data_IF_128691140003
#
_entry.id   IF_128691140003
#
_cell.length_a   1.000
_cell.length_b   1.000
_cell.length_c   1.000
_cell.angle_alpha   90.00
_cell.angle_beta   90.00
_cell.angle_gamma   90.00
#
_symmetry.space_group_name_H-M   'P 1'
#
loop_
_entity.id
_entity.type
_entity.pdbx_description
1 polymer ?
#
# COMPACT_ATOMS: atom_id res chain seq x y z
N UNK A 1 -14.67 8.56 6.59
CA UNK A 1 -13.46 8.29 6.75
C UNK A 1 -12.74 7.89 5.45
N UNK A 2 -13.01 6.78 5.06
CA UNK A 2 -11.84 5.65 4.21
C UNK A 2 -12.20 6.43 2.95
N UNK A 3 -13.47 6.36 2.20
CA UNK A 3 -14.13 6.77 1.12
C UNK A 3 -13.37 8.63 0.64
N UNK A 4 -13.44 9.50 1.46
CA UNK A 4 -13.57 10.47 1.81
C UNK A 4 -12.33 11.40 1.80
N UNK A 5 -11.32 10.30 1.60
CA UNK A 5 -9.85 10.99 2.16
C UNK A 5 -9.07 10.55 0.82
N UNK A 6 -8.60 11.40 0.05
CA UNK A 6 -7.56 11.20 -1.22
C UNK A 6 -6.27 10.53 -0.68
N UNK A 7 -5.76 9.87 -2.06
CA UNK A 7 -4.56 9.19 -1.87
C UNK A 7 -3.25 9.97 -1.69
N UNK A 8 -3.50 11.39 -1.73
CA UNK A 8 -2.37 12.70 -1.36
C UNK A 8 -2.69 13.00 0.04
N UNK A 9 -3.92 12.22 0.69
CA UNK A 9 -4.20 13.39 1.97
C UNK A 9 -3.21 12.44 3.48
N UNK A 10 -2.82 13.11 4.09
CA UNK A 10 -0.97 13.18 4.73
C UNK A 10 -2.48 12.43 5.76
N UNK A 11 -3.75 12.41 6.23
CA UNK A 11 -5.00 12.09 6.91
C UNK A 11 -5.05 10.26 6.96
N UNK A 12 -4.30 9.97 5.55
CA UNK A 12 -4.53 8.46 5.40
C UNK A 12 -3.21 7.58 6.56
N UNK A 13 -2.63 8.16 7.16
CA UNK A 13 -1.36 7.30 8.01
C UNK A 13 -2.09 7.04 8.50
N UNK A 14 -2.31 7.54 9.52
CA UNK A 14 -3.26 7.36 10.90
C UNK A 14 -4.66 6.45 10.85
N UNK A 15 -4.96 6.55 10.14
CA UNK A 15 -6.05 5.52 9.32
C UNK A 15 -5.60 4.26 8.85
N UNK A 16 -4.32 3.99 7.99
CA UNK A 16 -3.73 3.00 7.54
C UNK A 16 -3.30 1.98 8.52
N UNK A 17 -2.43 2.63 9.30
CA UNK A 17 -1.71 2.07 10.55
C UNK A 17 -3.03 1.47 11.27
N UNK A 18 -3.90 2.08 11.89
CA UNK A 18 -5.11 1.58 12.39
C UNK A 18 -5.95 0.17 12.18
N UNK A 19 -6.07 0.52 10.67
CA UNK A 19 -6.47 -0.64 9.71
C UNK A 19 -5.76 -1.84 10.30
N UNK A 20 -3.84 -1.49 9.66
CA UNK A 20 -3.12 -2.63 10.19
C UNK A 20 -3.52 -3.39 11.14
N UNK A 21 -3.22 -2.37 12.31
CA UNK A 21 -3.34 -3.78 13.49
C UNK A 21 -5.11 -4.48 13.94
N UNK A 22 -5.96 -3.76 13.12
CA UNK A 22 -7.44 -4.07 13.50
C UNK A 22 -7.44 -5.26 12.36
N UNK A 23 -6.63 -5.28 11.11
CA UNK A 23 -6.64 -6.43 10.48
C UNK A 23 -6.42 -7.45 10.52
N UNK A 24 -5.13 -7.17 11.35
CA UNK A 24 -4.22 -8.31 12.18
C UNK A 24 -5.23 -9.15 13.52
N UNK A 25 -5.65 -7.75 14.22
CA UNK A 25 -6.74 -8.24 14.94
C UNK A 25 -7.87 -9.38 14.73
N UNK A 26 -8.62 -8.79 13.78
CA UNK A 26 -9.84 -9.53 13.45
C UNK A 26 -9.70 -10.68 12.27
N UNK A 27 -8.67 -10.52 12.09
CA UNK A 27 -8.51 -11.98 11.28
C UNK A 27 -9.32 -12.46 9.62
N UNK A 28 -9.95 -13.45 9.96
CA UNK A 28 -10.75 -13.44 9.28
C UNK A 28 -12.41 -12.74 9.18
N UNK A 29 -12.40 -12.05 10.09
CA UNK A 29 -13.39 -11.08 10.14
C UNK A 29 -13.38 -9.69 9.71
N UNK A 30 -12.26 -9.82 9.02
CA UNK A 30 -11.90 -8.47 8.16
C UNK A 30 -12.05 -8.86 6.55
N UNK A 31 -12.30 -10.21 6.04
CA UNK A 31 -12.68 -10.55 5.01
C UNK A 31 -13.96 -9.67 4.19
N UNK A 32 -14.89 -9.37 4.59
CA UNK A 32 -15.81 -8.53 3.70
C UNK A 32 -15.00 -6.88 3.51
N UNK A 33 -13.86 -6.72 4.08
CA UNK A 33 -13.70 -5.46 4.48
C UNK A 33 -12.30 -5.52 2.80
N UNK A 34 -11.38 -6.50 3.05
CA UNK A 34 -10.14 -6.84 2.80
C UNK A 34 -9.88 -6.00 1.05
N UNK A 35 -10.79 -6.67 0.08
CA UNK A 35 -10.77 -6.11 -1.37
C UNK A 35 -10.38 -4.67 -1.56
N UNK A 36 -11.56 -4.05 -1.52
CA UNK A 36 -10.97 -2.18 -1.50
C UNK A 36 -9.95 -1.57 -0.83
N UNK A 37 -9.24 -2.23 0.35
CA UNK A 37 -8.52 -1.95 1.05
C UNK A 37 -6.82 -2.21 0.94
N UNK A 38 -6.52 -3.76 0.21
CA UNK A 38 -6.05 -4.26 -0.57
C UNK A 38 -5.46 -3.41 -1.82
N UNK A 39 -6.94 -3.60 -2.60
CA UNK A 39 -6.81 -2.99 -3.75
C UNK A 39 -5.91 -1.71 -3.58
N UNK A 40 -5.94 -0.44 -2.88
CA UNK A 40 -6.04 1.09 -2.41
C UNK A 40 -4.29 0.50 -1.92
N UNK A 41 -4.22 -0.15 -1.25
CA UNK A 41 -2.59 -0.20 -0.84
C UNK A 41 -1.87 -0.92 -2.05
N UNK A 42 -2.48 -1.25 -2.98
CA UNK A 42 -1.52 -1.94 -4.36
C UNK A 42 -1.42 -0.38 -5.02
N UNK A 43 -2.70 0.14 -5.20
CA UNK A 43 -2.28 1.35 -5.98
C UNK A 43 -1.20 2.24 -5.44
N UNK A 44 -1.61 2.61 -4.44
CA UNK A 44 -0.31 3.34 -3.07
C UNK A 44 0.79 3.43 -3.72
N UNK A 45 0.97 2.42 -3.47
CA UNK A 45 2.62 1.73 -3.82
C UNK A 45 3.21 1.65 -5.29
N UNK A 46 1.86 1.40 -6.30
CA UNK A 46 2.58 1.93 -7.65
C UNK A 46 2.25 3.04 -8.07
N UNK A 47 1.79 3.64 -7.53
CA UNK A 47 1.57 5.35 -7.87
C UNK A 47 3.21 6.11 -7.28
N UNK A 48 3.31 5.92 -5.97
CA UNK A 48 4.68 6.16 -5.79
C UNK A 48 5.91 5.57 -6.21
N UNK A 49 5.77 4.88 -6.68
CA UNK A 49 7.18 3.70 -7.54
C UNK A 49 7.07 4.62 -9.11
N UNK A 50 5.93 4.56 -9.60
CA UNK A 50 5.61 5.06 -10.74
C UNK A 50 6.31 7.01 -10.65
N UNK A 51 5.87 7.94 -10.07
CA UNK A 51 6.47 8.86 -9.35
C UNK A 51 7.70 9.14 -9.08
N UNK A 52 8.89 8.05 -8.69
CA UNK A 52 10.21 7.74 -8.14
C UNK A 52 10.94 7.77 -9.57
N UNK A 53 10.39 6.64 -9.98
CA UNK A 53 10.67 6.73 -11.74
C UNK A 53 10.95 8.12 -12.69
N UNK A 54 9.28 8.54 -12.67
CA UNK A 54 9.42 9.61 -13.44
C UNK A 54 10.63 10.82 -12.80
N UNK A 55 10.65 11.13 -11.34
CA UNK A 55 11.57 12.01 -10.87
C UNK A 55 12.77 11.79 -11.25
N UNK A 56 13.39 10.33 -10.73
CA UNK A 56 14.42 9.73 -10.98
C UNK A 56 15.39 9.86 -12.95
N UNK A 57 14.04 10.16 -13.81
CA UNK A 57 14.32 10.55 -15.39
C UNK A 57 14.43 12.00 -15.60
N UNK A 58 13.63 13.05 -14.84
CA UNK A 58 13.24 14.22 -14.82
C UNK A 58 12.96 15.19 -14.01
N UNK A 59 14.19 15.12 -13.10
CA UNK A 59 13.69 15.55 -11.66
C UNK A 59 13.27 17.09 -11.69
N UNK A 60 14.33 17.85 -13.15
CA UNK A 60 13.54 19.45 -13.44
C UNK A 60 12.26 19.38 -13.87
N UNK A 61 11.54 18.55 -13.76
CA UNK A 61 9.60 18.48 -14.44
C UNK A 61 9.10 17.86 -13.37
N UNK A 62 9.17 16.74 -12.41
CA UNK A 62 8.52 16.03 -11.90
C UNK A 62 8.99 16.23 -9.84
N UNK A 63 7.94 16.12 -8.85
CA UNK A 63 8.33 16.66 -7.49
C UNK A 63 9.07 15.03 -7.18
N UNK A 64 9.70 14.86 -6.24
CA UNK A 64 10.03 13.46 -5.22
C UNK A 64 8.73 13.54 -4.87
N UNK A 65 8.66 12.08 -4.80
CA UNK A 65 7.19 11.28 -4.04
C UNK A 65 7.42 11.37 -2.62
N UNK A 66 6.04 11.47 -1.84
CA UNK A 66 6.84 11.62 -0.52
C UNK A 66 6.14 9.62 -0.64
N UNK A 67 7.68 9.04 -0.04
CA UNK A 67 7.14 7.81 0.02
C UNK A 67 6.62 7.10 1.34
N UNK A 68 6.28 7.79 2.38
CA UNK A 68 5.72 7.58 3.42
C UNK A 68 4.11 6.50 2.88
N UNK A 69 3.33 6.83 1.96
CA UNK A 69 2.26 6.52 1.26
C UNK A 69 2.65 5.10 1.20
N UNK A 70 3.71 5.22 0.40
CA UNK A 70 4.33 3.63 0.52
C UNK A 70 4.21 2.68 1.43
N UNK A 71 5.67 3.31 2.62
CA UNK A 71 5.40 2.68 3.31
C UNK A 71 4.09 2.36 3.97
N UNK A 72 3.24 3.20 4.87
CA UNK A 72 2.45 2.73 5.21
C UNK A 72 0.93 2.03 5.01
N UNK A 73 1.53 1.92 3.24
CA UNK A 73 0.74 1.23 2.94
C UNK A 73 1.06 -0.50 2.81
N UNK A 74 2.79 -0.59 2.53
CA UNK A 74 2.84 -2.05 2.26
C UNK A 74 2.93 -2.36 4.01
N UNK A 75 3.37 -1.71 4.83
CA UNK A 75 2.64 -2.14 6.22
C UNK A 75 1.02 -2.92 6.61
N UNK A 76 0.29 -2.25 5.92
CA UNK A 76 -0.86 -2.83 5.44
C UNK A 76 -1.22 -3.68 4.92
N UNK A 77 -0.40 -4.21 3.81
CA UNK A 77 -0.84 -4.92 3.14
C UNK A 77 0.17 -6.39 3.62
N UNK A 78 1.64 -5.88 4.72
CA UNK A 78 1.58 -6.98 5.51
C UNK A 78 0.30 -7.33 6.62
N UNK A 79 -0.23 -6.46 7.48
CA UNK A 79 -0.81 -6.99 8.61
C UNK A 79 -2.26 -7.64 8.09
N UNK A 80 -2.47 -7.15 6.34
CA UNK A 80 -3.37 -8.22 5.54
C UNK A 80 -2.84 -9.43 6.06
N UNK A 81 -1.85 -10.29 5.24
CA UNK A 81 -1.31 -10.64 5.25
C UNK A 81 -1.08 -11.90 5.98
N UNK A 82 -0.65 -11.04 7.31
CA UNK A 82 -1.00 -11.58 8.57
C UNK A 82 -2.16 -12.55 9.19
N UNK A 83 -3.36 -10.74 9.17
CA UNK A 83 -4.57 -11.52 9.59
C UNK A 83 -5.20 -12.37 8.81
N UNK A 84 -5.22 -12.48 7.77
CA UNK A 84 -6.31 -13.36 6.61
C UNK A 84 -5.43 -14.44 6.48
N UNK A 85 -3.90 -14.61 6.63
CA UNK A 85 -3.44 -15.95 6.40
C UNK A 85 -3.55 -16.31 4.74
N UNK A 86 -4.04 -17.48 4.60
CA UNK A 86 -4.27 -18.05 3.40
C UNK A 86 -5.43 -17.03 2.56
N UNK A 87 -6.35 -16.89 2.87
CA UNK A 87 -7.24 -16.45 2.56
C UNK A 87 -6.75 -14.64 1.28
N UNK A 88 -5.62 -14.46 1.92
CA UNK A 88 -4.94 -13.59 0.86
C UNK A 88 -4.40 -14.05 -0.64
N UNK A 89 -4.54 -14.98 -0.54
CA UNK A 89 -3.73 -15.64 -1.98
C UNK A 89 -4.99 -15.06 -3.04
N UNK A 90 -5.88 -15.28 -3.00
CA UNK A 90 -6.88 -14.73 -4.49
C UNK A 90 -6.42 -13.09 -4.91
N UNK A 91 -6.23 -12.41 -3.63
CA UNK A 91 -5.74 -11.11 -3.86
C UNK A 91 -4.58 -10.72 -4.09
N UNK A 92 -3.62 -11.60 -3.82
CA UNK A 92 -2.35 -11.66 -4.30
C UNK A 92 -2.34 -12.15 -5.70
N UNK A 93 -2.97 -13.27 -6.41
CA UNK A 93 -3.04 -13.95 -7.43
C UNK A 93 -3.49 -12.84 -8.39
N UNK A 94 -4.27 -11.88 -8.46
CA UNK A 94 -5.13 -10.81 -8.89
C UNK A 94 -4.32 -9.64 -9.33
N UNK A 95 -3.27 -9.77 -8.35
CA UNK A 95 -2.76 -8.18 -8.65
C UNK A 95 -1.00 -8.51 -9.09
N UNK A 96 -0.58 -7.07 -9.25
CA UNK A 96 0.99 -7.23 -9.46
C UNK A 96 1.90 -6.80 -8.25
N UNK A 97 1.31 -6.93 -7.31
CA UNK A 97 2.08 -6.64 -6.07
C UNK A 97 3.56 -7.39 -5.75
N UNK A 98 3.77 -9.06 -6.41
CA UNK A 98 5.17 -9.39 -6.43
C UNK A 98 5.93 -8.95 -7.41
N UNK A 99 5.74 -7.72 -8.62
CA UNK A 99 6.47 -7.23 -8.99
C UNK A 99 7.00 -5.70 -8.38
N UNK A 100 5.37 -5.38 -7.90
CA UNK A 100 5.62 -3.93 -6.93
C UNK A 100 6.97 -4.19 -5.87
N UNK A 101 6.59 -5.32 -5.26
CA UNK A 101 7.88 -5.83 -3.93
C UNK A 101 9.21 -5.64 -4.10
N UNK A 102 9.73 -6.73 -5.45
CA UNK A 102 10.85 -6.54 -6.19
C UNK A 102 11.27 -5.06 -6.40
N UNK A 103 10.54 -4.14 -7.17
CA UNK A 103 11.00 -2.79 -7.37
C UNK A 103 11.31 -2.10 -5.80
N UNK A 104 10.32 -2.06 -5.06
CA UNK A 104 10.32 -1.56 -3.56
C UNK A 104 11.47 -1.87 -2.54
N UNK A 105 12.17 -3.31 -3.22
CA UNK A 105 13.53 -4.07 -3.05
C UNK A 105 14.22 -3.40 -3.02
N UNK A 106 14.45 -3.02 -4.04
CA UNK A 106 15.56 -1.91 -4.68
C UNK A 106 15.19 -0.74 -4.59
N UNK A 107 14.81 -0.41 -3.67
CA UNK A 107 14.68 1.17 -3.34
C UNK A 107 16.15 1.53 -2.72
N UNK A 108 16.68 2.91 -3.17
CA UNK A 108 18.21 2.94 -2.39
C UNK A 108 18.23 3.80 -1.39
N UNK A 109 16.75 4.44 -1.01
CA UNK A 109 16.70 5.29 -0.12
C UNK A 109 15.78 4.78 1.28
N UNK A 110 16.53 4.50 2.34
CA UNK A 110 15.54 4.21 3.71
C UNK A 110 14.29 4.96 4.13
#
# INVERSE_FOLDING_TARGET
>A
KWNELKDEDKDLFPLLECLSSVATALQSGFLPYCEPVYQRCVTLVQKTLAQAMMYSQHPDQYEAPDKDFMIVALDLLSGLAEGLGCHVEQLVARSNIMTLLFQCMQDTMP
#
